data_IF_921198267384
#
_entry.id   IF_921198267384
#
_cell.length_a   1.000
_cell.length_b   1.000
_cell.length_c   1.000
_cell.angle_alpha   90.00
_cell.angle_beta   90.00
_cell.angle_gamma   90.00
#
_symmetry.space_group_name_H-M   'P 1'
#
loop_
_entity.id
_entity.type
_entity.pdbx_description
1 polymer ?
#
# COMPACT_ATOMS: atom_id res chain seq x y z
N UNK A 1 -2.59 23.81 38.21
CA UNK A 1 -2.68 22.41 38.23
C UNK A 1 -2.68 22.41 36.56
N UNK A 2 -2.38 21.53 35.79
CA UNK A 2 -2.22 21.13 34.13
C UNK A 2 -2.93 20.31 33.85
N UNK A 3 -4.16 21.02 33.05
CA UNK A 3 -5.09 20.08 32.57
C UNK A 3 -4.08 18.94 31.61
N UNK A 4 -4.40 17.45 31.54
CA UNK A 4 -3.62 16.74 31.06
C UNK A 4 -5.09 16.12 30.27
N UNK A 5 -5.31 17.03 29.04
CA UNK A 5 -6.42 16.92 27.80
C UNK A 5 -6.57 14.85 27.40
N UNK A 6 -7.27 14.41 27.95
CA UNK A 6 -7.08 12.63 27.52
C UNK A 6 -7.59 13.06 25.80
N UNK A 7 -6.94 12.70 25.21
CA UNK A 7 -7.01 12.34 23.94
C UNK A 7 -8.23 11.31 23.65
N UNK A 8 -9.65 11.37 23.94
CA UNK A 8 -10.93 11.03 22.97
C UNK A 8 -10.33 10.01 22.04
N UNK A 9 -10.17 8.89 21.94
CA UNK A 9 -9.85 8.10 20.25
C UNK A 9 -10.98 8.41 19.64
N UNK A 10 -10.60 8.53 18.84
CA UNK A 10 -12.44 8.78 17.31
C UNK A 10 -12.87 7.58 17.59
N UNK A 11 -13.98 7.83 17.47
CA UNK A 11 -15.21 6.12 17.53
C UNK A 11 -14.96 6.58 15.87
N UNK A 12 -15.16 4.84 15.83
CA UNK A 12 -15.30 3.78 14.78
C UNK A 12 -16.07 5.01 13.54
N UNK A 13 -15.72 5.41 12.88
CA UNK A 13 -16.63 5.96 11.94
C UNK A 13 -18.11 4.85 10.99
N UNK A 14 -18.47 4.35 10.79
CA UNK A 14 -19.53 3.21 9.92
C UNK A 14 -19.43 3.80 8.58
N UNK A 15 -19.60 5.19 8.40
CA UNK A 15 -20.38 5.99 7.52
C UNK A 15 -19.32 6.76 6.63
N UNK A 16 -18.10 6.43 7.15
CA UNK A 16 -16.77 6.73 6.20
C UNK A 16 -16.09 5.31 5.74
N UNK A 17 -16.46 4.18 6.03
CA UNK A 17 -16.25 2.93 5.67
C UNK A 17 -17.06 2.91 4.04
N UNK A 18 -18.52 2.78 4.61
CA UNK A 18 -19.42 3.51 3.46
C UNK A 18 -19.20 4.14 2.35
N UNK A 19 -19.02 5.18 2.46
CA UNK A 19 -18.61 6.45 1.31
C UNK A 19 -17.24 5.99 0.97
N UNK A 20 -16.30 4.98 1.70
CA UNK A 20 -15.08 4.84 1.44
C UNK A 20 -15.31 3.90 0.04
N UNK A 21 -16.40 3.11 0.39
CA UNK A 21 -16.17 1.56 -0.46
C UNK A 21 -17.47 1.76 -2.26
N UNK A 22 -18.34 2.95 -1.62
CA UNK A 22 -19.28 3.63 -2.66
C UNK A 22 -18.05 4.08 -3.77
N UNK A 23 -17.41 5.14 -3.52
CA UNK A 23 -15.91 6.00 -4.00
C UNK A 23 -15.44 4.94 -4.83
N UNK A 24 -15.23 4.02 -4.63
CA UNK A 24 -14.38 2.80 -4.77
C UNK A 24 -15.01 2.01 -5.90
N UNK A 25 -16.31 1.63 -6.07
CA UNK A 25 -17.33 1.05 -7.10
C UNK A 25 -17.12 1.26 -8.33
N UNK A 26 -16.97 2.73 -8.38
CA UNK A 26 -16.64 2.87 -9.51
C UNK A 26 -15.57 2.28 -10.37
N UNK A 27 -14.56 2.17 -9.79
CA UNK A 27 -13.12 0.95 -10.16
C UNK A 27 -13.73 -0.16 -11.15
N UNK A 28 -14.50 -0.64 -9.92
CA UNK A 28 -15.17 -1.99 -10.65
C UNK A 28 -15.32 -2.54 -12.02
N UNK A 29 -16.38 -1.66 -12.13
CA UNK A 29 -16.68 -1.73 -14.00
C UNK A 29 -14.84 -1.21 -14.63
N UNK A 30 -14.03 -0.84 -14.54
CA UNK A 30 -12.91 -0.49 -14.76
C UNK A 30 -11.99 -1.34 -14.89
N UNK A 31 -11.71 -2.65 -14.21
CA UNK A 31 -11.05 -4.02 -13.49
C UNK A 31 -11.87 -5.25 -14.42
N UNK A 32 -13.23 -5.41 -14.35
CA UNK A 32 -13.55 -6.17 -14.40
C UNK A 32 -13.15 -6.83 -15.81
N UNK A 33 -13.01 -8.57 -15.79
CA UNK A 33 -12.29 -8.87 -16.65
C UNK A 33 -10.60 -8.48 -17.69
N UNK A 34 -10.46 -7.81 -16.69
CA UNK A 34 -9.07 -7.01 -17.01
C UNK A 34 -7.72 -7.66 -16.63
N UNK A 35 -6.65 -7.66 -16.83
CA UNK A 35 -5.11 -7.86 -16.40
C UNK A 35 -4.62 -6.56 -15.34
N UNK A 36 -5.04 -6.70 -14.45
CA UNK A 36 -4.56 -5.87 -13.37
C UNK A 36 -2.78 -6.08 -12.51
N UNK A 37 -2.26 -4.91 -12.09
CA UNK A 37 -1.06 -4.48 -11.73
C UNK A 37 -1.27 -3.49 -10.36
N UNK A 38 -1.29 -4.21 -9.25
CA UNK A 38 -1.20 -3.58 -8.00
C UNK A 38 -0.46 -3.19 -7.35
N UNK A 39 -0.72 -1.90 -7.48
CA UNK A 39 0.83 -1.46 -6.27
C UNK A 39 0.68 -0.82 -5.34
N UNK A 40 1.16 -1.37 -4.40
CA UNK A 40 1.41 -1.62 -2.54
C UNK A 40 2.69 -0.85 -1.72
N UNK A 41 2.13 0.01 -0.60
CA UNK A 41 3.70 0.10 0.26
C UNK A 41 3.08 0.85 0.68
N UNK A 42 3.24 1.25 2.27
CA UNK A 42 2.90 2.14 2.94
C UNK A 42 2.91 3.80 2.74
N UNK A 43 2.44 4.42 3.39
CA UNK A 43 2.34 5.97 4.04
C UNK A 43 3.71 6.68 3.06
N UNK A 44 3.56 6.75 2.05
CA UNK A 44 4.54 7.61 1.28
C UNK A 44 6.12 7.35 0.71
N UNK A 45 5.88 6.35 0.01
CA UNK A 45 6.89 4.94 -0.60
C UNK A 45 6.63 5.40 -1.79
N UNK A 46 6.09 6.42 -2.35
CA UNK A 46 6.13 6.42 -4.12
C UNK A 46 4.90 5.94 -4.72
N UNK A 47 3.94 5.59 -4.21
CA UNK A 47 3.23 4.69 -4.99
C UNK A 47 2.41 5.52 -6.23
N UNK A 48 1.81 6.82 -6.19
CA UNK A 48 1.15 8.04 -6.73
C UNK A 48 2.19 8.73 -8.11
N UNK A 49 3.48 8.57 -7.58
CA UNK A 49 4.77 9.12 -8.23
C UNK A 49 5.58 8.19 -9.24
N UNK A 50 5.34 6.70 -8.94
CA UNK A 50 5.12 5.63 -9.84
C UNK A 50 3.84 5.62 -10.81
N UNK A 51 3.20 6.19 -10.26
CA UNK A 51 1.72 5.81 -11.77
C UNK A 51 2.28 6.95 -12.68
N UNK A 52 2.06 7.78 -12.07
CA UNK A 52 2.56 9.15 -12.49
C UNK A 52 3.37 9.27 -13.88
N UNK A 53 4.97 8.48 -13.11
CA UNK A 53 5.54 8.12 -13.82
C UNK A 53 5.44 6.89 -14.90
N UNK A 54 4.67 5.90 -14.60
CA UNK A 54 4.10 5.37 -15.72
C UNK A 54 3.06 6.10 -17.22
N UNK A 55 2.34 6.84 -16.50
CA UNK A 55 1.33 7.71 -16.77
C UNK A 55 2.42 8.26 -18.51
N UNK A 56 3.74 8.64 -18.02
CA UNK A 56 4.28 9.84 -18.62
C UNK A 56 4.41 11.01 -18.31
N UNK A 57 4.01 11.54 -17.31
CA UNK A 57 3.78 12.58 -16.72
C UNK A 57 4.96 12.98 -16.61
N UNK A 58 5.65 14.31 -16.80
CA UNK A 58 7.23 14.90 -16.41
C UNK A 58 7.11 15.21 -15.09
N UNK A 59 8.15 14.29 -13.94
CA UNK A 59 8.26 14.49 -12.61
C UNK A 59 9.38 15.78 -12.49
N UNK A 60 9.40 16.46 -11.43
CA UNK A 60 10.19 18.03 -10.85
C UNK A 60 10.39 17.40 -9.97
N UNK A 61 11.39 17.76 -9.48
CA UNK A 61 12.21 17.50 -7.76
C UNK A 61 11.80 19.29 -7.27
N UNK A 62 11.32 19.01 -6.42
CA UNK A 62 11.34 20.47 -5.59
C UNK A 62 11.43 20.15 -4.24
N UNK A 63 12.28 20.78 -3.43
CA UNK A 63 12.69 21.09 -2.52
C UNK A 63 11.68 21.62 -1.03
N UNK A 64 11.45 21.04 -0.48
CA UNK A 64 10.16 21.73 0.57
C UNK A 64 10.78 22.03 2.21
N UNK A 65 10.39 23.22 2.71
CA UNK A 65 11.19 22.81 3.93
C UNK A 65 10.05 22.98 4.81
N UNK A 66 9.74 22.22 5.65
CA UNK A 66 8.63 21.49 6.27
C UNK A 66 8.91 21.96 7.87
N UNK A 67 8.28 22.61 8.46
CA UNK A 67 8.48 23.02 10.30
C UNK A 67 7.94 21.67 10.96
N UNK A 68 8.58 20.80 12.01
CA UNK A 68 8.40 19.72 12.43
C UNK A 68 7.26 20.54 13.53
N UNK A 69 6.34 20.38 14.10
CA UNK A 69 5.39 19.76 15.18
C UNK A 69 6.66 21.08 16.17
N UNK A 70 7.75 20.60 16.17
CA UNK A 70 9.01 21.23 17.25
C UNK A 70 9.79 22.57 16.97
N UNK A 71 9.16 23.14 15.95
CA UNK A 71 9.67 23.77 15.26
C UNK A 71 11.09 23.58 14.49
N UNK A 72 11.59 22.64 14.22
CA UNK A 72 12.80 22.37 13.56
C UNK A 72 12.44 22.53 12.02
N UNK A 73 12.94 22.51 11.07
CA UNK A 73 12.97 23.13 9.62
C UNK A 73 13.64 21.86 9.21
N UNK A 74 12.93 20.56 8.38
CA UNK A 74 13.43 19.89 7.61
C UNK A 74 13.22 20.05 6.30
N UNK A 75 14.07 19.80 5.57
CA UNK A 75 13.96 19.80 4.26
C UNK A 75 13.68 17.85 3.36
N UNK A 76 12.63 18.63 2.83
CA UNK A 76 12.34 17.23 2.15
C UNK A 76 12.36 17.21 0.66
N UNK A 77 12.58 16.45 0.08
CA UNK A 77 12.14 16.27 -1.60
C UNK A 77 11.32 15.52 -1.40
N UNK A 78 10.15 16.59 -2.64
CA UNK A 78 9.00 16.23 -2.86
C UNK A 78 9.31 16.47 -4.70
N UNK A 79 8.71 15.81 -5.01
CA UNK A 79 8.34 14.95 -6.94
C UNK A 79 6.79 15.40 -7.45
N UNK A 80 6.90 16.83 -7.90
CA UNK A 80 5.69 17.12 -8.66
C UNK A 80 5.66 16.64 -10.21
N UNK A 81 4.27 16.71 -10.69
CA UNK A 81 4.47 17.47 -12.19
C UNK A 81 4.16 18.26 -12.52
N UNK A 82 5.09 18.32 -13.64
CA UNK A 82 5.51 19.83 -14.21
C UNK A 82 4.18 20.10 -14.96
N UNK A 83 3.03 19.42 -15.31
CA UNK A 83 1.91 19.48 -16.30
C UNK A 83 0.87 18.96 -15.35
N UNK A 84 -0.36 19.02 -15.79
CA UNK A 84 -1.47 18.44 -14.83
C UNK A 84 -1.71 17.66 -14.45
N UNK A 85 -1.45 16.62 -13.10
CA UNK A 85 -1.09 15.49 -12.30
C UNK A 85 -2.26 14.76 -13.18
N UNK A 86 -2.15 13.40 -13.12
CA UNK A 86 -3.46 12.37 -13.53
C UNK A 86 -4.60 12.60 -12.36
N UNK A 87 -5.43 12.63 -12.86
CA UNK A 87 -6.75 12.91 -11.80
C UNK A 87 -7.24 11.33 -10.95
N UNK A 88 -7.09 11.64 -10.15
CA UNK A 88 -7.21 10.57 -8.32
C UNK A 88 -5.38 9.88 -8.01
N UNK A 89 -4.76 10.56 -9.03
CA UNK A 89 -3.32 10.57 -8.67
C UNK A 89 -2.03 11.71 -7.87
N UNK A 90 -2.98 12.61 -7.37
CA UNK A 90 -2.43 13.75 -6.57
C UNK A 90 -1.18 13.55 -5.70
N UNK A 91 0.21 14.07 -5.89
CA UNK A 91 0.87 13.26 -4.99
C UNK A 91 0.97 14.84 -3.90
N UNK A 92 0.61 13.95 -2.46
CA UNK A 92 0.69 14.54 -1.52
C UNK A 92 1.57 15.28 -0.55
N UNK A 93 1.54 16.28 -0.66
CA UNK A 93 2.91 17.20 0.49
C UNK A 93 2.82 16.76 1.21
N UNK A 94 2.69 16.19 2.91
CA UNK A 94 2.36 15.86 3.90
C UNK A 94 2.44 14.88 4.57
N UNK A 95 3.51 14.07 5.59
CA UNK A 95 3.34 12.51 6.09
C UNK A 95 1.87 12.28 6.07
N UNK A 96 0.74 12.97 5.38
CA UNK A 96 -1.03 12.40 5.56
C UNK A 96 -1.23 12.04 3.63
N UNK A 97 -1.65 10.92 3.72
CA UNK A 97 -2.21 10.26 2.43
C UNK A 97 -3.09 10.89 1.83
N UNK A 98 -2.97 11.43 0.46
CA UNK A 98 -3.99 11.81 -0.11
C UNK A 98 -5.52 11.14 -0.57
N UNK A 99 -4.20 9.42 -0.72
CA UNK A 99 -5.28 8.36 -1.33
C UNK A 99 -6.00 8.10 -0.56
N UNK A 100 -7.46 8.34 -0.26
CA UNK A 100 -8.44 7.73 0.10
C UNK A 100 -9.02 6.78 0.07
N UNK A 101 -9.32 6.31 -1.49
CA UNK A 101 -9.55 5.34 -2.06
C UNK A 101 -8.79 4.82 -3.15
N UNK A 102 -9.09 3.52 -3.98
CA UNK A 102 -8.25 2.84 -4.17
C UNK A 102 -8.82 3.69 -5.92
N UNK A 103 -7.64 3.17 -6.48
CA UNK A 103 -8.19 4.46 -8.12
C UNK A 103 -7.27 3.65 -9.16
N UNK A 104 -7.74 3.61 -9.70
CA UNK A 104 -7.44 2.74 -11.07
C UNK A 104 -6.51 3.55 -13.14
N UNK A 105 -5.96 3.54 -13.28
CA UNK A 105 -5.02 3.96 -14.52
C UNK A 105 -5.14 3.33 -15.48
N UNK A 106 -5.89 3.44 -16.45
CA UNK A 106 -6.08 2.39 -17.73
C UNK A 106 -5.56 3.28 -19.27
N UNK A 107 -3.92 2.75 -19.60
CA UNK A 107 -3.41 3.33 -20.46
C UNK A 107 -3.95 3.27 -21.81
N UNK A 108 -5.09 2.67 -21.97
CA UNK A 108 -5.29 2.53 -22.94
C UNK A 108 -6.77 3.85 -23.38
N UNK A 109 -7.12 4.43 -21.79
CA UNK A 109 -8.15 5.61 -22.32
C UNK A 109 -6.96 6.80 -22.87
N UNK A 110 -5.63 6.97 -22.48
CA UNK A 110 -4.82 7.75 -23.36
C UNK A 110 -4.04 7.45 -24.37
N UNK A 111 -4.96 6.28 -24.88
CA UNK A 111 -4.28 5.99 -26.48
C UNK A 111 -3.10 4.62 -26.97
N UNK A 112 -2.78 4.25 -25.60
CA UNK A 112 -1.17 3.70 -25.23
C UNK A 112 -1.72 2.03 -25.63
N UNK A 113 -1.14 1.03 -26.12
CA UNK A 113 -0.76 -0.27 -26.32
C UNK A 113 -1.01 -1.17 -25.23
N UNK A 114 -1.14 -0.66 -24.01
CA UNK A 114 -1.37 -1.65 -22.83
C UNK A 114 -2.02 -2.44 -22.51
N UNK A 115 -2.31 -3.38 -22.44
CA UNK A 115 -3.81 -4.12 -21.67
C UNK A 115 -3.77 -4.51 -20.15
N UNK A 116 -2.63 -3.47 -19.31
CA UNK A 116 -2.56 -3.78 -17.60
C UNK A 116 -3.54 -2.43 -17.46
N UNK A 117 -3.83 -2.72 -16.68
CA UNK A 117 -4.32 -1.69 -15.90
C UNK A 117 -3.73 -1.28 -14.52
N UNK A 118 -3.21 -0.17 -13.85
CA UNK A 118 -2.44 0.10 -12.68
C UNK A 118 -3.56 0.22 -11.92
N UNK A 119 -3.29 -0.12 -10.78
CA UNK A 119 -4.20 0.20 -9.50
C UNK A 119 -3.28 0.55 -8.18
N UNK A 120 -3.40 1.65 -7.93
CA UNK A 120 -3.29 2.58 -6.34
C UNK A 120 -4.01 2.36 -5.49
N UNK A 121 -3.69 1.74 -4.14
CA UNK A 121 -4.16 1.44 -3.47
C UNK A 121 -3.70 2.29 -2.04
N UNK A 122 -4.90 2.80 -1.23
CA UNK A 122 -4.23 3.41 0.00
C UNK A 122 -3.41 2.79 1.16
N UNK A 123 -2.15 3.61 0.97
CA UNK A 123 -1.24 2.82 2.14
C UNK A 123 -1.52 2.04 2.47
N UNK A 124 -1.42 0.67 3.24
CA UNK A 124 -1.06 -0.84 3.81
C UNK A 124 -0.58 -0.04 5.16
N UNK A 125 -1.66 -0.50 5.81
CA UNK A 125 -0.99 -0.44 7.47
C UNK A 125 -1.09 1.41 7.52
N UNK A 126 -1.78 2.12 6.70
CA UNK A 126 -1.47 3.55 6.88
C UNK A 126 -2.80 4.05 8.30
N UNK A 127 -1.71 5.18 8.63
CA UNK A 127 -2.48 5.82 10.13
C UNK A 127 -4.18 6.58 10.12
N UNK A 128 -4.18 5.93 8.95
CA UNK A 128 -5.53 6.69 8.07
C UNK A 128 -7.22 6.50 9.19
N UNK A 129 -6.59 5.20 10.40
CA UNK A 129 -7.88 5.14 10.76
C UNK A 129 -8.10 3.59 10.15
N UNK A 130 -8.87 2.34 11.52
CA UNK A 130 -8.89 1.70 10.99
C UNK A 130 -10.31 1.78 10.05
N UNK A 131 -10.63 2.58 9.70
CA UNK A 131 -12.20 2.33 9.16
C UNK A 131 -11.57 2.23 6.89
N UNK A 132 -10.69 3.00 6.95
CA UNK A 132 -10.17 3.33 5.95
C UNK A 132 -9.35 1.78 5.01
N UNK A 133 -8.62 1.21 6.65
CA UNK A 133 -8.11 -0.06 6.33
C UNK A 133 -9.32 -1.09 5.95
N UNK A 134 -10.66 -1.05 6.63
CA UNK A 134 -11.21 -1.96 6.40
C UNK A 134 -12.01 -1.65 4.74
N UNK A 135 -11.99 -0.60 4.50
CA UNK A 135 -13.01 -0.58 3.21
C UNK A 135 -11.71 -0.55 2.05
N UNK A 136 -10.38 -0.87 2.58
CA UNK A 136 -9.24 -0.50 1.22
C UNK A 136 -9.70 -2.51 1.33
N UNK A 137 -9.42 -3.26 2.41
CA UNK A 137 -9.53 -4.61 2.22
C UNK A 137 -10.72 -4.98 1.45
N UNK A 138 -11.80 -4.45 1.99
CA UNK A 138 -13.52 -5.26 1.00
C UNK A 138 -12.81 -4.78 -0.23
N UNK A 139 -12.30 -4.24 -1.00
CA UNK A 139 -12.45 -3.56 -2.16
C UNK A 139 -11.30 -3.82 -3.32
N UNK A 140 -10.22 -4.41 -2.45
CA UNK A 140 -9.34 -5.29 -2.68
C UNK A 140 -9.83 -6.44 -3.30
N UNK A 141 -10.90 -7.22 -2.31
CA UNK A 141 -11.11 -8.55 -2.38
C UNK A 141 -12.11 -8.41 -3.67
N UNK A 142 -13.46 -7.69 -3.96
CA UNK A 142 -13.86 -6.75 -5.09
C UNK A 142 -13.18 -6.77 -6.41
N UNK A 143 -11.93 -6.15 -6.01
CA UNK A 143 -10.95 -6.57 -7.42
C UNK A 143 -10.57 -7.40 -7.92
N UNK A 144 -10.19 -8.25 -6.85
CA UNK A 144 -9.43 -9.33 -6.94
C UNK A 144 -10.57 -10.63 -7.43
N UNK A 145 -11.67 -10.51 -6.94
CA UNK A 145 -13.31 -11.05 -7.65
C UNK A 145 -13.19 -10.85 -9.12
N UNK A 146 -13.40 -9.78 -9.28
CA UNK A 146 -13.88 -9.35 -11.14
C UNK A 146 -12.31 -9.34 -11.91
N UNK A 147 -11.02 -9.29 -11.27
CA UNK A 147 -9.94 -9.05 -12.05
C UNK A 147 -9.78 -10.45 -13.03
N UNK A 148 -9.00 -10.41 -14.00
CA UNK A 148 -8.80 -11.38 -14.76
C UNK A 148 -7.50 -12.33 -13.88
N UNK A 149 -6.94 -11.00 -13.73
CA UNK A 149 -5.10 -11.85 -13.32
C UNK A 149 -4.73 -10.66 -12.80
N UNK A 150 -4.08 -10.70 -11.53
CA UNK A 150 -3.38 -9.71 -10.96
C UNK A 150 -1.81 -10.23 -10.76
N UNK A 151 -1.31 -9.03 -10.99
CA UNK A 151 0.68 -8.80 -10.70
C UNK A 151 0.68 -7.95 -9.62
N UNK A 152 1.74 -8.01 -8.92
CA UNK A 152 2.11 -7.13 -7.37
C UNK A 152 3.48 -6.34 -7.76
N UNK A 153 3.12 -5.01 -7.41
CA UNK A 153 4.61 -4.01 -7.26
C UNK A 153 4.60 -3.85 -5.77
N UNK A 154 5.31 -4.04 -5.12
CA UNK A 154 5.37 -3.84 -3.81
C UNK A 154 6.56 -2.48 -3.55
N UNK A 155 6.32 -1.43 -3.21
CA UNK A 155 7.56 -0.16 -2.72
C UNK A 155 7.66 -0.15 -1.26
N UNK A 156 9.16 -0.34 -1.24
CA UNK A 156 10.08 -0.44 -0.36
C UNK A 156 10.78 0.76 -0.27
N UNK A 157 10.00 1.92 1.21
CA UNK A 157 10.97 2.80 1.88
C UNK A 157 12.57 2.36 2.25
N UNK A 158 13.62 2.76 1.36
CA UNK A 158 14.71 2.25 1.94
C UNK A 158 15.36 2.58 2.84
N UNK A 159 14.58 4.40 3.45
CA UNK A 159 14.91 5.01 4.65
C UNK A 159 14.32 3.84 6.18
N UNK A 160 13.00 3.48 5.46
CA UNK A 160 12.11 3.01 6.77
C UNK A 160 12.63 1.15 6.65
N UNK A 161 13.05 0.82 5.79
CA UNK A 161 13.70 -0.42 5.84
C UNK A 161 14.62 -0.46 7.33
N UNK A 162 15.91 0.37 7.04
CA UNK A 162 17.30 0.77 7.99
C UNK A 162 16.58 1.46 9.30
N UNK A 163 15.95 2.19 9.34
CA UNK A 163 15.24 2.99 10.47
C UNK A 163 14.34 1.99 11.45
N UNK A 164 13.73 1.31 11.07
CA UNK A 164 12.63 0.46 11.92
C UNK A 164 13.18 -1.29 11.79
N UNK A 165 14.59 -1.25 11.45
CA UNK A 165 15.39 -2.49 11.76
C UNK A 165 14.83 -3.98 11.19
N UNK A 166 13.73 -3.82 10.33
CA UNK A 166 13.35 -4.89 9.63
C UNK A 166 11.56 -5.37 9.38
N UNK A 167 10.92 -4.00 10.24
CA UNK A 167 10.15 -3.46 10.38
C UNK A 167 8.96 -3.23 9.37
N UNK A 168 9.72 -2.47 8.12
CA UNK A 168 8.95 -2.35 7.25
C UNK A 168 9.37 -3.99 5.69
N UNK A 169 9.88 -5.02 5.99
CA UNK A 169 10.35 -6.83 5.84
C UNK A 169 8.65 -7.11 6.49
N UNK A 170 8.51 -6.70 7.55
CA UNK A 170 7.13 -7.31 8.29
C UNK A 170 5.84 -6.48 8.02
N UNK A 171 5.93 -5.54 7.24
CA UNK A 171 4.84 -4.76 6.95
C UNK A 171 4.27 -5.68 5.25
N UNK A 172 5.73 -5.81 5.30
CA UNK A 172 5.49 -6.96 3.14
C UNK A 172 5.47 -8.15 3.38
N UNK A 173 5.73 -8.78 4.28
CA UNK A 173 5.41 -10.01 4.22
C UNK A 173 3.53 -10.46 4.71
N UNK A 174 3.63 -9.53 6.00
CA UNK A 174 1.98 -9.58 6.23
C UNK A 174 0.79 -9.00 4.67
N UNK A 175 1.62 -8.17 4.01
CA UNK A 175 1.66 -7.92 2.50
C UNK A 175 1.06 -9.47 1.81
N UNK A 176 2.62 -9.94 1.33
CA UNK A 176 2.62 -11.38 0.76
C UNK A 176 1.33 -12.00 1.33
N UNK A 177 1.63 -12.19 2.49
CA UNK A 177 0.11 -13.75 3.48
C UNK A 177 -1.09 -13.08 2.83
N UNK A 178 -1.43 -11.92 2.83
CA UNK A 178 -2.90 -11.33 2.38
C UNK A 178 -3.28 -11.75 0.60
N UNK A 179 -2.17 -12.15 0.20
CA UNK A 179 -2.45 -12.34 -1.17
C UNK A 179 -1.90 -13.49 -1.46
N UNK A 180 -1.06 -14.23 -1.14
CA UNK A 180 -0.73 -15.18 -1.67
C UNK A 180 -0.41 -16.61 -0.32
N UNK A 181 -0.61 -18.50 -0.92
CA UNK A 181 -0.55 -19.12 -0.12
C UNK A 181 0.54 -19.49 0.21
N UNK A 182 1.35 -19.64 -0.40
CA UNK A 182 2.84 -19.98 -0.63
C UNK A 182 3.67 -18.77 -1.58
N UNK A 183 4.25 -17.64 -1.02
CA UNK A 183 5.28 -16.96 -1.78
C UNK A 183 5.85 -17.82 -2.68
N UNK A 184 7.01 -18.32 -2.26
CA UNK A 184 8.13 -19.63 -3.28
C UNK A 184 7.30 -19.58 -4.48
N UNK A 185 6.12 -20.46 -4.83
CA UNK A 185 5.34 -21.15 -5.66
C UNK A 185 5.12 -19.79 -6.65
N UNK A 186 4.44 -18.42 -5.88
CA UNK A 186 3.57 -17.48 -6.45
C UNK A 186 4.75 -16.15 -7.04
N UNK A 187 6.13 -16.57 -6.33
CA UNK A 187 7.23 -15.09 -6.42
C UNK A 187 7.52 -14.72 -7.63
N UNK A 188 6.85 -14.99 -8.55
CA UNK A 188 7.12 -14.42 -9.59
C UNK A 188 6.18 -13.44 -10.07
N UNK A 189 4.97 -13.43 -9.69
CA UNK A 189 4.00 -12.24 -9.45
C UNK A 189 3.99 -10.95 -8.67
N UNK A 190 5.30 -10.99 -7.94
CA UNK A 190 6.07 -9.68 -6.89
C UNK A 190 7.12 -9.48 -7.42
N UNK A 191 7.01 -8.17 -7.73
CA UNK A 191 8.51 -7.35 -8.05
C UNK A 191 8.32 -6.23 -7.04
N UNK A 192 9.61 -6.55 -6.20
CA UNK A 192 9.85 -5.28 -5.28
C UNK A 192 10.63 -3.91 -5.94
N UNK A 193 10.45 -2.67 -5.38
CA UNK A 193 10.96 -1.67 -5.69
C UNK A 193 11.29 -0.59 -4.47
N UNK A 194 12.34 -0.52 -4.49
CA UNK A 194 13.35 0.12 -3.19
C UNK A 194 13.26 1.90 -3.88
N UNK A 195 12.56 2.76 -2.87
CA UNK A 195 12.62 4.26 -3.29
C UNK A 195 12.88 4.68 -1.72
N UNK A 196 13.40 6.03 -2.11
CA UNK A 196 14.07 7.01 -1.24
C UNK A 196 15.71 6.73 -1.20
N UNK A 197 16.27 5.76 -1.87
CA UNK A 197 17.69 5.72 -1.70
C UNK A 197 18.52 7.12 -1.98
N UNK A 198 18.18 7.90 -2.32
CA UNK A 198 18.82 9.04 -3.07
C UNK A 198 18.40 10.14 -1.32
N UNK A 199 17.74 9.90 -0.88
CA UNK A 199 17.29 10.41 1.00
C UNK A 199 18.93 9.85 2.09
N UNK A 200 19.39 8.65 1.77
CA UNK A 200 20.58 8.69 2.47
C UNK A 200 21.95 8.34 2.27
N UNK A 201 22.39 9.15 3.30
CA UNK A 201 23.59 9.50 3.05
C UNK A 201 25.14 8.63 3.16
N UNK A 202 25.48 8.09 2.03
CA UNK A 202 26.75 7.40 1.76
C UNK A 202 25.79 6.30 0.87
N UNK A 203 24.55 6.60 0.66
CA UNK A 203 24.32 5.12 -0.62
C UNK A 203 24.40 5.96 -2.24
N UNK A 204 25.22 5.56 -2.53
CA UNK A 204 25.63 6.34 -4.64
C UNK A 204 24.69 6.73 -5.00
N UNK A 205 24.24 7.62 -5.77
CA UNK A 205 23.75 8.04 -6.67
C UNK A 205 23.09 7.65 -8.00
N UNK A 206 23.65 6.33 -8.11
CA UNK A 206 23.61 5.40 -9.10
C UNK A 206 22.64 4.35 -8.86
N UNK A 207 21.87 3.64 -9.98
CA UNK A 207 20.98 2.78 -9.66
C UNK A 207 22.14 1.27 -8.97
N UNK A 208 23.13 1.07 -9.49
CA UNK A 208 24.31 -0.26 -9.06
C UNK A 208 24.45 0.18 -7.84
N UNK A 209 24.93 1.76 -7.24
CA UNK A 209 25.80 1.91 -5.88
C UNK A 209 24.19 1.67 -4.91
N UNK A 210 23.01 2.37 -5.18
CA UNK A 210 21.41 2.05 -4.63
C UNK A 210 21.23 0.32 -4.44
N UNK A 211 21.52 -0.36 -5.40
CA UNK A 211 21.10 -1.90 -5.30
C UNK A 211 22.07 -2.57 -5.03
N UNK A 212 23.42 -2.10 -4.33
CA UNK A 212 24.23 -2.43 -3.84
C UNK A 212 24.19 -2.06 -2.24
N UNK A 213 24.00 -1.25 -1.54
CA UNK A 213 23.52 -0.70 -0.86
C UNK A 213 22.12 -1.90 -0.01
N UNK A 214 21.47 -1.32 -0.85
CA UNK A 214 19.85 -2.65 -0.32
C UNK A 214 20.45 -3.87 0.02
N UNK A 215 21.23 -4.32 -1.08
CA UNK A 215 21.44 -5.87 -0.78
C UNK A 215 22.32 -5.89 0.52
N UNK A 216 23.01 -5.11 0.87
CA UNK A 216 24.38 -4.93 2.18
C UNK A 216 23.00 -4.72 3.24
N UNK A 217 22.00 -4.04 3.08
CA UNK A 217 20.97 -4.39 4.51
C UNK A 217 20.15 -5.18 4.54
N UNK A 218 19.65 -5.82 3.26
CA UNK A 218 19.14 -7.01 2.98
C UNK A 218 19.73 -8.44 4.04
N UNK A 219 21.21 -8.57 3.87
CA UNK A 219 21.97 -9.68 4.57
C UNK A 219 22.06 -9.21 5.52
N UNK A 220 22.01 -7.69 5.94
CA UNK A 220 22.20 -7.39 7.70
C UNK A 220 20.82 -7.97 8.41
N UNK A 221 19.97 -7.92 8.00
CA UNK A 221 18.64 -8.35 8.06
C UNK A 221 18.50 -9.35 8.50
N UNK A 222 18.94 -10.28 7.06
CA UNK A 222 19.03 -12.00 7.30
C UNK A 222 19.67 -12.58 8.35
N UNK A 223 20.79 -11.65 9.11
CA UNK A 223 21.56 -12.35 9.62
C UNK A 223 21.03 -12.15 11.10
N UNK A 224 20.01 -11.44 11.21
CA UNK A 224 19.28 -11.10 12.91
C UNK A 224 18.39 -11.74 12.78
N UNK A 225 18.49 -13.12 12.79
CA UNK A 225 17.25 -14.36 12.97
C UNK A 225 16.15 -13.80 12.47
N UNK A 226 15.88 -13.74 11.50
CA UNK A 226 14.25 -13.01 11.07
C UNK A 226 13.59 -14.94 11.27
N UNK A 227 12.11 -14.88 11.10
CA UNK A 227 11.37 -15.82 10.95
C UNK A 227 11.92 -16.44 9.09
N UNK A 228 11.07 -17.55 9.41
CA UNK A 228 11.32 -18.58 7.87
C UNK A 228 11.19 -18.03 6.71
N UNK A 229 10.28 -17.37 7.12
CA UNK A 229 8.88 -16.55 5.75
C UNK A 229 10.12 -15.50 5.52
N UNK A 230 10.24 -14.61 6.40
CA UNK A 230 10.89 -13.25 6.27
C UNK A 230 12.47 -14.14 5.65
N UNK A 231 12.81 -15.01 5.90
CA UNK A 231 14.39 -14.98 5.54
C UNK A 231 13.87 -15.56 3.90
N UNK A 232 13.00 -16.36 3.47
CA UNK A 232 12.35 -16.73 2.15
C UNK A 232 12.36 -15.78 0.57
N UNK A 233 11.39 -14.45 1.44
CA UNK A 233 11.58 -13.16 1.06
C UNK A 233 12.54 -12.53 0.64
N UNK A 234 13.65 -12.39 1.64
CA UNK A 234 15.17 -11.55 1.76
C UNK A 234 15.94 -12.34 0.98
N UNK A 235 15.75 -13.61 1.27
CA UNK A 235 16.35 -14.64 0.11
C UNK A 235 16.22 -13.77 -1.69
N UNK A 236 14.99 -14.28 -2.13
CA UNK A 236 14.58 -13.71 -2.84
C UNK A 236 14.81 -12.52 -3.60
N UNK A 237 14.95 -11.48 -2.91
CA UNK A 237 14.98 -10.25 -3.31
C UNK A 237 16.67 -10.06 -3.49
N UNK A 238 17.40 -10.38 -2.18
CA UNK A 238 19.00 -10.57 -2.67
C UNK A 238 19.48 -11.27 -3.54
N UNK A 239 18.72 -12.56 -3.74
CA UNK A 239 19.13 -13.13 -5.25
C UNK A 239 18.79 -12.72 -6.62
N UNK A 240 18.12 -11.44 -6.72
CA UNK A 240 17.31 -11.02 -7.68
C UNK A 240 18.30 -9.61 -7.61
N UNK A 241 18.47 -9.22 -6.94
CA UNK A 241 19.20 -7.71 -6.69
C UNK A 241 21.02 -7.92 -6.97
N UNK A 242 21.36 -9.32 -6.40
CA UNK A 242 22.69 -9.93 -7.26
C UNK A 242 23.02 -10.23 -8.54
N UNK A 243 21.89 -11.20 -8.99
CA UNK A 243 22.12 -11.71 -10.09
C UNK A 243 21.62 -10.84 -11.68
N UNK A 244 20.94 -9.40 -11.18
CA UNK A 244 19.73 -8.40 -11.53
C UNK A 244 18.05 -9.11 -12.52
N UNK A 245 17.99 -10.07 -11.57
CA UNK A 245 16.97 -10.56 -12.21
C UNK A 245 15.54 -9.34 -12.07
N UNK A 246 14.55 -9.48 -12.53
CA UNK A 246 13.29 -8.57 -13.20
C UNK A 246 12.34 -8.27 -11.64
N UNK A 247 13.23 -9.21 -10.79
CA UNK A 247 11.66 -8.92 -9.39
C UNK A 247 12.22 -8.17 -8.39
N UNK A 248 13.24 -7.64 -8.36
CA UNK A 248 13.60 -6.20 -7.26
C UNK A 248 14.59 -5.48 -8.07
N UNK A 249 14.37 -4.04 -7.59
CA UNK A 249 14.86 -3.08 -8.75
C UNK A 249 14.94 -1.55 -7.56
N UNK A 250 15.22 -0.47 -8.06
CA UNK A 250 15.51 0.76 -7.38
C UNK A 250 14.30 1.59 -8.47
N UNK A 251 13.77 2.27 -7.71
CA UNK A 251 12.68 3.25 -8.05
C UNK A 251 13.39 4.80 -7.77
N UNK A 252 14.27 5.07 -9.20
CA UNK A 252 14.64 6.77 -8.64
C UNK A 252 13.84 7.74 -10.14
N UNK A 253 12.54 8.62 -9.50
CA UNK A 253 11.97 9.09 -10.37
C UNK A 253 12.35 9.83 -11.29
N UNK A 254 13.51 10.43 -11.69
CA UNK A 254 14.01 11.48 -12.60
C UNK A 254 14.67 10.65 -13.08
N UNK A 255 15.05 9.02 -13.15
CA UNK A 255 16.40 8.02 -13.76
C UNK A 255 15.77 6.80 -13.95
N UNK A 256 14.30 7.03 -13.64
CA UNK A 256 13.78 5.62 -14.13
C UNK A 256 13.40 5.26 -15.37
N UNK A 257 13.55 4.50 -15.97
CA UNK A 257 13.44 4.00 -17.37
C UNK A 257 12.10 3.09 -17.19
N UNK A 258 11.23 4.28 -17.23
CA UNK A 258 9.45 3.92 -17.10
C UNK A 258 8.98 3.17 -18.57
N UNK A 259 9.62 2.33 -19.62
CA UNK A 259 9.81 2.19 -20.51
C UNK A 259 10.04 0.71 -20.39
N UNK A 260 11.29 0.48 -20.59
CA UNK A 260 11.81 -1.10 -19.77
C UNK A 260 11.55 -1.52 -18.73
N UNK A 261 11.07 -0.62 -17.89
CA UNK A 261 10.07 -0.99 -16.33
C UNK A 261 8.97 -1.57 -17.07
N UNK A 262 8.26 -0.98 -17.89
CA UNK A 262 6.46 -1.62 -18.48
C UNK A 262 7.16 -2.59 -18.88
N UNK A 263 7.60 -3.01 -19.88
CA UNK A 263 8.24 -4.20 -20.61
C UNK A 263 8.31 -5.29 -19.57
N UNK A 264 9.59 -5.34 -18.69
CA UNK A 264 9.75 -6.22 -17.64
C UNK A 264 8.67 -6.64 -16.81
N UNK A 265 7.25 -5.81 -16.74
CA UNK A 265 6.47 -6.30 -15.93
C UNK A 265 5.77 -6.82 -17.26
N UNK A 266 5.15 -7.05 -18.42
CA UNK A 266 4.44 -7.73 -18.78
C UNK A 266 5.53 -8.62 -19.28
N UNK A 267 6.66 -9.40 -19.88
CA UNK A 267 7.45 -9.77 -19.79
C UNK A 267 7.95 -11.06 -19.23
N UNK A 268 7.88 -10.28 -17.69
CA UNK A 268 8.37 -11.60 -16.71
C UNK A 268 7.80 -11.66 -15.54
N UNK A 269 6.99 -10.72 -14.91
CA UNK A 269 6.04 -11.11 -14.07
C UNK A 269 4.68 -11.95 -14.49
N UNK A 270 4.20 -12.94 -13.75
CA UNK A 270 3.13 -13.89 -13.84
C UNK A 270 2.43 -13.59 -12.83
N UNK A 271 1.13 -13.84 -13.09
CA UNK A 271 -0.25 -13.71 -11.87
C UNK A 271 -0.72 -14.43 -11.51
N UNK A 272 -1.05 -14.11 -9.97
CA UNK A 272 -1.82 -15.32 -9.35
C UNK A 272 -3.00 -15.24 -9.74
N UNK A 273 -4.04 -16.25 -9.02
CA UNK A 273 -5.31 -16.40 -9.57
C UNK A 273 -5.99 -15.81 -8.61
N UNK A 274 -6.85 -15.06 -9.09
CA UNK A 274 -8.27 -14.22 -8.48
C UNK A 274 -9.09 -14.54 -7.60
N UNK A 275 -9.28 -16.36 -7.70
CA UNK A 275 -9.60 -16.75 -6.63
C UNK A 275 -9.50 -17.16 -5.38
N UNK A 276 -8.16 -17.36 -5.45
CA UNK A 276 -7.64 -17.40 -3.55
C UNK A 276 -7.61 -15.83 -2.97
N UNK A 277 -7.34 -14.39 -3.93
CA UNK A 277 -7.64 -13.52 -3.46
C UNK A 277 -8.56 -12.81 -2.93
N UNK A 278 -9.79 -13.76 -3.37
CA UNK A 278 -11.43 -12.89 -3.11
C UNK A 278 -11.43 -13.78 -1.82
N UNK A 279 -10.58 -14.64 -1.26
CA UNK A 279 -11.19 -15.22 -0.15
C UNK A 279 -10.06 -14.96 0.70
N UNK A 280 -9.08 -14.17 0.75
CA UNK A 280 -7.55 -14.34 1.95
C UNK A 280 -7.37 -12.63 1.74
N UNK A 281 -8.12 -11.69 0.80
CA UNK A 281 -7.80 -10.32 1.19
C UNK A 281 -9.47 -10.06 2.38
N UNK A 282 -8.69 -10.45 3.58
CA UNK A 282 -9.23 -10.18 4.99
C UNK A 282 -9.08 -8.62 5.56
N UNK A 283 -9.93 -8.58 6.41
CA UNK A 283 -9.83 -7.20 7.68
C UNK A 283 -8.25 -7.53 8.67
N UNK A 284 -7.66 -6.38 8.41
CA UNK A 284 -6.41 -7.02 9.51
C UNK A 284 -6.86 -6.84 10.90
N UNK A 285 -6.36 -8.03 11.60
CA UNK A 285 -6.37 -8.30 12.48
C UNK A 285 -6.95 -7.52 13.99
N UNK A 286 -6.29 -5.89 13.98
CA UNK A 286 -6.63 -4.67 14.32
C UNK A 286 -7.75 -4.41 13.98
N UNK A 287 -8.39 -4.51 12.40
CA UNK A 287 -9.20 -2.91 12.19
C UNK A 287 -10.90 -4.54 12.25
N UNK A 288 -10.28 -6.27 12.28
CA UNK A 288 -11.40 -6.70 12.72
C UNK A 288 -11.67 -6.54 14.15
N UNK A 289 -10.70 -6.74 14.49
CA UNK A 289 -11.43 -6.42 16.71
C UNK A 289 -11.61 -5.53 16.72
N UNK A 290 -11.64 -4.30 16.31
CA UNK A 290 -12.30 -2.80 16.37
C UNK A 290 -13.81 -3.06 15.78
N UNK A 291 -13.81 -3.14 14.61
CA UNK A 291 -15.39 -3.79 13.67
C UNK A 291 -16.27 -4.41 14.85
N UNK A 292 -15.56 -5.65 15.34
CA UNK A 292 -16.47 -6.65 16.40
C UNK A 292 -16.53 -5.72 17.54
N UNK A 293 -15.94 -4.74 17.82
CA UNK A 293 -16.05 -4.51 19.13
C UNK A 293 -17.64 -3.04 19.40
N UNK A 294 -17.14 -2.15 18.00
CA UNK A 294 -18.33 -1.48 17.79
C UNK A 294 -20.12 -1.81 17.46
N UNK A 295 -19.83 -3.31 16.59
CA UNK A 295 -20.54 -3.85 16.55
C UNK A 295 -21.22 -4.82 17.14
N UNK A 296 -20.81 -5.42 18.32
CA UNK A 296 -21.04 -5.24 19.85
C UNK A 296 -21.57 -4.33 20.57
N UNK A 297 -21.07 -3.01 20.81
CA UNK A 297 -21.51 -2.30 21.58
C UNK A 297 -22.86 -1.81 21.02
N UNK A 298 -22.89 -1.53 19.63
CA UNK A 298 -23.87 -1.23 18.75
C UNK A 298 -25.46 -2.17 19.47
N UNK A 299 -24.99 -3.54 19.01
CA UNK A 299 -25.77 -4.41 19.64
C UNK A 299 -26.29 -4.27 20.92
N UNK A 300 -25.72 -4.09 21.63
CA UNK A 300 -25.99 -4.07 23.22
C UNK A 300 -26.81 -2.71 23.35
N UNK A 301 -26.44 -1.81 22.96
CA UNK A 301 -27.44 -0.49 22.53
C UNK A 301 -28.38 -0.81 22.46
N UNK A 302 -28.94 -1.34 21.06
CA UNK A 302 -30.47 -2.07 20.27
C UNK A 302 -30.81 -2.85 21.35
N UNK A 303 -30.31 -3.88 22.16
CA UNK A 303 -30.94 -4.81 23.16
C UNK A 303 -31.81 -3.94 23.97
N UNK A 304 -30.91 -2.64 24.60
CA UNK A 304 -31.35 -2.10 25.75
C UNK A 304 -32.46 -1.33 25.16
N UNK A 305 -32.55 -0.50 24.12
CA UNK A 305 -33.54 0.10 23.04
C UNK A 305 -34.80 -0.59 23.48
N UNK A 306 -34.70 -1.93 22.75
CA UNK A 306 -35.60 -2.84 22.64
C UNK A 306 -36.56 -3.89 24.10
N UNK A 307 -35.52 -3.41 24.96
CA UNK A 307 -36.00 -3.95 26.55
C UNK A 307 -35.95 -2.47 27.18
N UNK A 308 -36.16 -1.29 26.71
CA UNK A 308 -36.87 -0.30 27.25
C UNK A 308 -37.71 -0.21 26.90
N UNK A 309 -38.20 -0.28 25.69
CA UNK A 309 -40.11 -0.47 24.97
C UNK A 309 -40.43 -1.08 25.87
N UNK A 310 -41.07 -2.02 26.65
CA UNK A 310 -41.45 -3.41 26.85
C UNK A 310 -41.05 -3.11 28.48
N UNK A 311 -41.55 -2.27 29.94
CA UNK A 311 -41.32 -2.81 30.74
C UNK A 311 -43.00 -3.31 31.08
N UNK A 312 -43.79 -3.35 30.72
CA UNK A 312 -44.95 -3.70 31.34
C UNK A 312 -45.67 -5.34 31.05
N UNK A 313 -44.60 -6.60 30.91
CA UNK A 313 -45.17 -7.83 30.75
C UNK A 313 -44.44 -8.92 31.95
N UNK A 314 -44.06 -8.02 32.73
CA UNK A 314 -43.30 -8.87 33.79
C UNK A 314 -44.30 -9.38 34.88
N UNK A 315 -45.21 -8.41 35.37
CA UNK A 315 -45.88 -8.63 36.36
C UNK A 315 -47.40 -8.70 35.87
N UNK A 316 -47.40 -10.15 35.15
CA UNK A 316 -48.75 -11.49 35.23
C UNK A 316 -47.99 -12.77 35.26
N UNK A 317 -47.34 -13.33 36.27
CA UNK A 317 -47.83 -14.48 36.65
C UNK A 317 -47.45 -14.66 38.43
#
# INVERSE_FOLDING_TARGET
ERDVGCQLSKRFDINLVVSSIEQGEVVLDQVDGKDLVLIVGKTGTGKSTLIQSIAGRQLRENIHSCKSRHGEVAEKVVFETVQEALPGFEIGHEKTSMTTHVSCYDPRKEGKKSNLVYVDCPGFEDTNGHEIDVATSVMLSKVAERCRSLRFIILVSFVSLIEDRGGAMRSVLRLIRSFSRNFIDERRSFMFLFTHTNEIQGVPNSIEGAKASIRGEIVRISNGKPDEESLEVLTFIEASLRKNYPFASVFLPLRFDVQEFVETIHKHLTYVDGSYLATNCGLTQSSRLTLCGELQSSLQLLRRELHSEHPEMEHVM
#
